data_IF_233345331876
#
_entry.id   IF_233345331876
#
_cell.length_a   1.000
_cell.length_b   1.000
_cell.length_c   1.000
_cell.angle_alpha   90.00
_cell.angle_beta   90.00
_cell.angle_gamma   90.00
#
_symmetry.space_group_name_H-M   'P 1'
#
loop_
_entity.id
_entity.type
_entity.pdbx_description
1 polymer ?
#
# COMPACT_ATOMS: atom_id res chain seq x y z
N UNK A 1 -7.54 14.20 -41.18
CA UNK A 1 -8.37 14.61 -40.08
C UNK A 1 -9.47 13.46 -40.89
N UNK A 2 -10.22 12.59 -40.01
CA UNK A 2 -10.85 11.60 -39.99
C UNK A 2 -12.49 12.22 -39.31
N UNK A 3 -13.18 11.89 -40.43
CA UNK A 3 -14.56 12.52 -39.92
C UNK A 3 -15.45 11.83 -38.97
N UNK A 4 -15.54 13.07 -37.76
CA UNK A 4 -15.83 12.74 -36.65
C UNK A 4 -17.44 11.94 -37.16
N UNK A 5 -17.46 10.56 -36.37
CA UNK A 5 -18.59 9.92 -36.51
C UNK A 5 -20.09 10.54 -35.33
N UNK A 6 -21.40 10.84 -36.03
CA UNK A 6 -22.51 11.03 -34.96
C UNK A 6 -22.98 10.10 -33.46
N UNK A 7 -22.88 11.05 -32.77
CA UNK A 7 -23.30 10.50 -31.47
C UNK A 7 -24.82 9.36 -31.28
N UNK A 8 -25.08 8.45 -30.46
CA UNK A 8 -26.50 7.42 -30.82
C UNK A 8 -25.90 5.92 -30.81
N UNK A 9 -25.10 5.61 -31.50
CA UNK A 9 -24.92 4.14 -31.32
C UNK A 9 -24.96 4.08 -29.94
N UNK A 10 -25.82 3.09 -29.53
CA UNK A 10 -25.47 1.78 -28.37
C UNK A 10 -24.41 1.11 -28.71
N UNK A 11 -23.26 1.26 -28.31
CA UNK A 11 -21.86 0.35 -28.78
C UNK A 11 -22.47 -0.74 -27.68
N UNK A 12 -22.83 -1.94 -28.38
CA UNK A 12 -22.94 -3.48 -27.93
C UNK A 12 -21.80 -3.30 -27.61
N UNK A 13 -21.64 -4.39 -26.18
CA UNK A 13 -20.42 -4.57 -25.51
C UNK A 13 -19.99 -5.61 -26.05
N UNK A 14 -18.63 -6.05 -26.54
CA UNK A 14 -17.93 -6.87 -27.00
C UNK A 14 -17.65 -7.63 -25.71
N UNK A 15 -17.39 -9.15 -25.49
CA UNK A 15 -17.24 -10.22 -24.53
C UNK A 15 -16.02 -10.80 -25.43
N UNK A 16 -14.94 -11.29 -24.44
CA UNK A 16 -14.01 -12.36 -24.82
C UNK A 16 -13.36 -12.67 -23.88
N UNK A 17 -12.78 -14.14 -23.59
CA UNK A 17 -12.15 -14.61 -22.53
C UNK A 17 -10.82 -14.30 -22.54
N UNK A 18 -10.32 -14.27 -21.52
CA UNK A 18 -9.09 -14.08 -21.33
C UNK A 18 -8.71 -15.01 -20.12
N UNK A 19 -7.68 -15.79 -20.28
CA UNK A 19 -6.83 -17.10 -19.46
C UNK A 19 -5.60 -16.00 -18.62
N UNK A 20 -5.61 -16.27 -17.17
CA UNK A 20 -4.21 -15.66 -16.88
C UNK A 20 -3.65 -16.76 -15.84
N UNK A 21 -2.55 -16.86 -16.68
CA UNK A 21 -2.09 -18.57 -16.20
C UNK A 21 -0.37 -17.89 -15.46
N UNK A 22 -0.55 -18.73 -14.17
CA UNK A 22 0.81 -18.24 -13.30
C UNK A 22 1.31 -19.35 -12.39
N UNK A 23 2.50 -19.73 -12.34
CA UNK A 23 3.25 -20.46 -11.59
C UNK A 23 3.19 -19.97 -9.72
N UNK A 24 2.68 -18.69 -9.87
CA UNK A 24 2.67 -18.29 -8.51
C UNK A 24 1.03 -17.49 -8.30
N UNK A 25 0.97 -16.23 -7.58
CA UNK A 25 -0.30 -15.86 -7.33
C UNK A 25 -1.48 -14.97 -8.46
N UNK A 26 -0.80 -15.14 -9.69
CA UNK A 26 -1.46 -14.39 -10.57
C UNK A 26 -1.90 -12.75 -10.78
N UNK A 27 -0.92 -12.11 -9.67
CA UNK A 27 -1.92 -11.16 -9.37
C UNK A 27 -0.94 -10.00 -10.35
N UNK A 28 0.25 -10.01 -10.47
CA UNK A 28 0.93 -9.10 -11.75
C UNK A 28 0.46 -9.30 -12.83
N UNK A 29 0.20 -10.87 -13.58
CA UNK A 29 -1.24 -10.70 -14.57
C UNK A 29 -2.61 -9.94 -14.21
N UNK A 30 -3.32 -10.16 -13.78
CA UNK A 30 -4.36 -9.39 -13.36
C UNK A 30 -4.46 -7.82 -13.21
N UNK A 31 -3.71 -6.97 -12.72
CA UNK A 31 -2.81 -5.76 -13.00
C UNK A 31 -2.55 -4.98 -13.78
N UNK A 32 -1.89 -6.52 -14.72
CA UNK A 32 -1.67 -5.56 -16.40
C UNK A 32 -3.10 -5.78 -17.40
N UNK A 33 -3.30 -7.06 -16.87
CA UNK A 33 -4.69 -7.14 -17.89
C UNK A 33 -5.78 -6.44 -17.70
N UNK A 34 -6.06 -5.75 -17.04
CA UNK A 34 -7.28 -4.84 -16.44
C UNK A 34 -6.28 -3.35 -16.79
N UNK A 35 -5.04 -3.04 -16.27
CA UNK A 35 -4.54 -1.65 -17.21
C UNK A 35 -4.64 -1.65 -18.60
N UNK A 36 -4.17 -2.76 -19.43
CA UNK A 36 -4.57 -2.88 -20.83
C UNK A 36 -5.85 -2.66 -21.40
N UNK A 37 -6.71 -3.77 -20.32
CA UNK A 37 -8.31 -3.52 -20.98
C UNK A 37 -9.14 -2.23 -21.01
N UNK A 38 -8.79 -1.39 -19.98
CA UNK A 38 -9.22 -0.31 -19.41
C UNK A 38 -9.27 0.69 -20.15
N UNK A 39 -8.02 0.54 -21.41
CA UNK A 39 -8.08 0.87 -23.04
C UNK A 39 -8.56 0.78 -23.82
N UNK A 40 -9.65 -0.05 -23.80
CA UNK A 40 -10.65 -0.08 -25.14
C UNK A 40 -12.16 -0.30 -24.52
N UNK A 41 -12.72 0.86 -25.31
CA UNK A 41 -14.11 1.25 -25.45
C UNK A 41 -14.66 -0.02 -25.16
N UNK A 42 -15.94 -0.42 -24.52
CA UNK A 42 -17.13 -1.17 -24.68
C UNK A 42 -16.55 -2.85 -25.36
N UNK A 43 -15.22 -2.92 -24.72
CA UNK A 43 -15.35 -4.65 -24.45
C UNK A 43 -14.88 -4.94 -23.00
N UNK A 44 -15.52 -5.83 -22.88
CA UNK A 44 -15.71 -6.42 -21.18
C UNK A 44 -15.19 -7.87 -21.61
N UNK A 45 -14.05 -8.06 -20.22
CA UNK A 45 -13.44 -9.00 -20.23
C UNK A 45 -13.85 -10.39 -19.68
N UNK A 46 -14.27 -11.90 -19.63
CA UNK A 46 -14.52 -12.72 -18.71
C UNK A 46 -13.24 -13.53 -18.53
N UNK A 47 -13.15 -12.73 -17.55
CA UNK A 47 -11.63 -13.67 -16.75
C UNK A 47 -11.53 -14.52 -16.22
N UNK A 48 -10.48 -15.68 -16.82
CA UNK A 48 -10.45 -16.94 -16.11
C UNK A 48 -9.08 -17.20 -15.35
N UNK A 49 -8.98 -17.35 -14.23
CA UNK A 49 -7.71 -16.99 -13.43
C UNK A 49 -6.91 -18.07 -13.07
N UNK A 50 -5.78 -18.73 -13.12
CA UNK A 50 -5.31 -19.99 -12.91
C UNK A 50 -3.49 -19.69 -12.22
N UNK A 51 -3.87 -19.66 -11.09
CA UNK A 51 -2.97 -19.54 -10.34
C UNK A 51 -2.16 -20.67 -9.25
N UNK A 52 -0.77 -20.69 -9.31
CA UNK A 52 -0.23 -21.99 -8.69
C UNK A 52 -0.18 -22.95 -8.84
N UNK A 53 -0.40 -22.30 -11.07
CA UNK A 53 0.28 -23.86 -12.00
C UNK A 53 1.73 -24.27 -11.81
N UNK A 54 1.47 -25.32 -10.88
CA UNK A 54 2.89 -26.09 -11.03
C UNK A 54 3.56 -27.11 -11.01
N UNK A 55 2.79 -27.91 -11.85
CA UNK A 55 2.96 -29.52 -12.55
C UNK A 55 2.15 -29.40 -13.99
N UNK A 56 2.74 -30.53 -14.18
CA UNK A 56 1.86 -30.58 -15.89
C UNK A 56 0.34 -30.99 -15.71
N UNK A 57 -0.33 -31.99 -14.61
CA UNK A 57 -1.40 -32.35 -14.92
C UNK A 57 -2.49 -31.11 -14.41
N UNK A 58 -1.75 -30.07 -13.66
CA UNK A 58 -2.41 -28.59 -13.82
C UNK A 58 -2.61 -28.36 -14.79
N UNK A 59 -1.31 -28.35 -15.59
CA UNK A 59 -1.56 -27.42 -17.28
C UNK A 59 -2.32 -27.93 -17.87
N UNK A 60 -2.23 -29.45 -17.86
CA UNK A 60 -3.46 -30.10 -18.57
C UNK A 60 -5.03 -29.76 -18.22
N UNK A 61 -5.30 -29.44 -17.34
CA UNK A 61 -6.25 -29.37 -16.92
C UNK A 61 -6.89 -27.52 -17.04
N UNK A 62 -5.69 -26.70 -17.25
CA UNK A 62 -5.67 -25.23 -17.56
C UNK A 62 -6.08 -25.25 -19.39
N UNK A 63 -5.51 -25.97 -19.92
CA UNK A 63 -5.40 -26.46 -21.41
C UNK A 63 -6.80 -26.97 -21.73
N UNK A 64 -7.37 -27.36 -20.92
CA UNK A 64 -9.01 -28.08 -21.01
C UNK A 64 -9.95 -26.63 -21.04
N UNK A 65 -9.82 -26.35 -20.13
CA UNK A 65 -10.82 -25.12 -19.58
C UNK A 65 -10.48 -23.76 -20.84
N UNK A 66 -9.12 -23.98 -21.47
CA UNK A 66 -8.89 -23.01 -22.53
C UNK A 66 -9.77 -23.56 -23.61
N UNK A 67 -9.69 -24.63 -23.96
CA UNK A 67 -10.43 -25.17 -25.22
C UNK A 67 -11.84 -25.52 -24.84
N UNK A 68 -12.46 -25.32 -23.73
CA UNK A 68 -13.79 -25.36 -23.66
C UNK A 68 -14.35 -23.90 -23.56
N UNK A 69 -13.48 -22.78 -23.04
CA UNK A 69 -14.01 -21.63 -23.34
C UNK A 69 -12.70 -20.76 -24.32
N UNK A 70 -13.13 -20.75 -25.69
CA UNK A 70 -11.86 -20.13 -26.39
C UNK A 70 -11.53 -18.27 -26.31
N UNK A 71 -10.07 -18.42 -25.68
CA UNK A 71 -9.74 -16.53 -25.52
C UNK A 71 -8.25 -16.43 -25.43
N UNK A 72 -7.68 -15.01 -24.95
CA UNK A 72 -6.73 -14.96 -25.18
C UNK A 72 -5.64 -15.46 -24.05
N UNK A 73 -4.79 -15.95 -24.11
CA UNK A 73 -3.84 -17.02 -22.77
C UNK A 73 -2.80 -15.53 -21.97
N UNK A 74 -2.41 -15.31 -21.32
CA UNK A 74 -1.60 -14.17 -20.90
C UNK A 74 -1.35 -15.15 -19.99
N UNK A 75 0.21 -15.49 -19.39
CA UNK A 75 1.07 -16.00 -18.97
C UNK A 75 2.59 -15.23 -18.12
N UNK A 76 2.77 -15.93 -17.04
CA UNK A 76 4.24 -15.26 -16.29
C UNK A 76 4.72 -16.50 -15.66
N UNK A 77 4.66 -17.93 -16.64
CA UNK A 77 5.89 -18.91 -16.30
C UNK A 77 6.89 -18.88 -16.23
N UNK A 78 7.75 -18.78 -15.35
CA UNK A 78 9.29 -18.85 -15.45
C UNK A 78 9.44 -20.59 -15.52
N UNK A 79 8.81 -21.56 -15.30
CA UNK A 79 9.24 -22.88 -15.48
C UNK A 79 9.30 -22.98 -16.86
N UNK A 80 10.47 -23.51 -17.18
CA UNK A 80 10.39 -24.07 -18.92
C UNK A 80 9.52 -25.13 -19.13
N UNK A 81 9.68 -26.25 -18.71
CA UNK A 81 8.63 -27.37 -18.95
C UNK A 81 6.91 -27.19 -19.36
N UNK A 82 6.65 -26.18 -18.03
CA UNK A 82 5.59 -25.86 -18.06
C UNK A 82 4.90 -24.74 -18.98
N UNK A 83 5.96 -23.48 -19.28
CA UNK A 83 5.85 -22.45 -20.76
C UNK A 83 5.83 -23.45 -21.69
N UNK A 84 6.60 -23.83 -22.07
CA UNK A 84 6.89 -25.09 -23.34
C UNK A 84 4.96 -26.33 -23.71
N UNK A 85 4.68 -26.69 -22.58
CA UNK A 85 3.50 -27.41 -22.54
C UNK A 85 2.26 -26.32 -22.76
N UNK A 86 2.37 -25.17 -21.40
CA UNK A 86 1.27 -24.08 -22.39
C UNK A 86 1.29 -23.85 -24.03
N UNK A 87 2.68 -23.17 -24.30
CA UNK A 87 2.86 -22.30 -25.45
C UNK A 87 2.48 -23.52 -26.91
N UNK A 88 2.63 -24.80 -26.41
CA UNK A 88 2.19 -25.84 -27.74
C UNK A 88 1.00 -26.14 -27.86
N UNK A 89 0.56 -26.11 -26.30
CA UNK A 89 -0.85 -26.30 -26.16
C UNK A 89 -1.58 -25.31 -26.68
N UNK A 90 -1.33 -24.20 -26.67
CA UNK A 90 -2.28 -23.01 -26.74
C UNK A 90 -2.25 -22.85 -28.88
N UNK A 91 -0.60 -23.62 -29.06
CA UNK A 91 -0.37 -23.54 -30.77
C UNK A 91 -1.74 -24.33 -31.26
N UNK A 92 -1.85 -25.37 -30.35
CA UNK A 92 -2.53 -26.60 -30.91
C UNK A 92 -3.89 -26.17 -31.00
N UNK A 93 -4.61 -25.59 -30.18
CA UNK A 93 -5.75 -25.18 -29.98
C UNK A 93 -6.30 -23.71 -30.82
N UNK A 94 -5.33 -23.43 -31.13
CA UNK A 94 -4.42 -22.04 -32.32
C UNK A 94 -5.18 -21.15 -31.48
N UNK A 95 -4.95 -20.88 -30.30
CA UNK A 95 -5.39 -19.92 -29.34
C UNK A 95 -4.08 -18.28 -29.19
N UNK A 96 -4.27 -17.32 -29.24
CA UNK A 96 -3.07 -16.55 -28.96
C UNK A 96 -2.73 -16.25 -27.76
N UNK A 97 -1.28 -16.72 -27.28
CA UNK A 97 -0.46 -16.69 -26.18
C UNK A 97 0.43 -15.78 -26.16
N UNK A 98 0.46 -14.60 -24.68
CA UNK A 98 1.24 -13.68 -24.30
C UNK A 98 2.39 -13.92 -22.86
N UNK A 99 3.49 -14.16 -23.00
CA UNK A 99 4.43 -14.32 -22.24
C UNK A 99 4.53 -12.33 -21.56
N UNK A 100 3.46 -12.14 -20.71
CA UNK A 100 3.14 -10.79 -20.17
C UNK A 100 4.89 -9.86 -19.99
N UNK A 101 5.08 -10.79 -19.17
CA UNK A 101 6.51 -9.78 -18.55
C UNK A 101 7.94 -10.03 -19.86
N UNK A 102 7.84 -11.05 -20.59
CA UNK A 102 9.07 -11.45 -21.68
C UNK A 102 10.16 -9.91 -22.31
N UNK A 103 8.76 -9.12 -22.89
CA UNK A 103 9.55 -8.53 -23.60
C UNK A 103 10.78 -7.05 -21.94
N UNK A 104 9.98 -7.20 -20.86
CA UNK A 104 10.37 -6.54 -19.87
C UNK A 104 11.72 -7.20 -20.00
N UNK A 105 11.62 -8.25 -19.63
CA UNK A 105 12.71 -9.04 -18.94
C UNK A 105 13.58 -9.12 -19.75
N UNK A 106 13.53 -9.21 -21.29
CA UNK A 106 14.42 -9.03 -22.72
C UNK A 106 15.20 -7.70 -22.81
N UNK A 107 14.46 -6.73 -22.32
CA UNK A 107 14.80 -5.50 -22.51
C UNK A 107 16.14 -4.85 -21.25
N UNK A 108 15.46 -5.32 -20.06
CA UNK A 108 16.44 -5.60 -18.88
C UNK A 108 17.61 -6.47 -18.90
N UNK A 109 17.68 -7.52 -19.45
CA UNK A 109 18.35 -8.55 -19.40
C UNK A 109 19.81 -7.66 -20.68
N UNK A 110 19.34 -7.45 -21.95
CA UNK A 110 20.52 -7.35 -22.58
C UNK A 110 20.91 -5.64 -22.04
N UNK A 111 19.97 -4.95 -21.48
CA UNK A 111 20.67 -3.49 -20.83
C UNK A 111 21.67 -3.74 -19.30
N UNK A 112 21.19 -4.76 -18.96
CA UNK A 112 22.18 -4.59 -17.85
C UNK A 112 23.54 -6.09 -17.86
N UNK A 113 23.35 -6.96 -19.32
CA UNK A 113 24.57 -7.81 -19.56
C UNK A 113 24.70 -8.95 -18.68
N UNK A 114 23.11 -9.48 -18.34
CA UNK A 114 22.94 -10.57 -16.79
C UNK A 114 22.01 -11.69 -17.02
N UNK A 115 22.19 -12.55 -17.16
CA UNK A 115 21.24 -13.62 -17.34
C UNK A 115 19.99 -13.62 -16.57
N UNK A 116 19.09 -13.68 -17.02
CA UNK A 116 17.76 -14.17 -16.50
C UNK A 116 17.78 -15.64 -15.56
N UNK A 117 17.61 -15.02 -14.33
CA UNK A 117 17.49 -16.35 -13.09
C UNK A 117 16.06 -17.17 -13.78
N UNK A 118 15.83 -18.43 -14.31
CA UNK A 118 15.36 -19.19 -14.15
C UNK A 118 14.21 -19.81 -12.97
N UNK A 119 15.14 -19.44 -11.57
CA UNK A 119 14.27 -19.69 -10.36
C UNK A 119 13.02 -19.54 -10.61
N UNK A 120 12.43 -20.02 -10.21
CA UNK A 120 10.89 -20.48 -9.69
C UNK A 120 10.93 -19.98 -7.82
N UNK A 121 10.50 -18.50 -7.89
CA UNK A 121 10.46 -18.50 -6.24
C UNK A 121 11.56 -17.10 -6.12
N UNK A 122 12.22 -16.12 -7.31
CA UNK A 122 12.65 -15.03 -7.43
C UNK A 122 11.96 -14.34 -6.41
N UNK A 123 10.83 -14.40 -6.67
CA UNK A 123 9.54 -13.91 -5.84
C UNK A 123 9.82 -13.60 -4.66
N UNK A 124 10.70 -14.65 -3.64
CA UNK A 124 10.51 -14.64 -2.57
C UNK A 124 11.29 -13.42 -2.23
N UNK A 125 11.98 -12.22 -3.10
CA UNK A 125 12.56 -11.26 -2.54
C UNK A 125 11.24 -10.52 -2.75
N UNK A 126 10.35 -10.60 -3.51
CA UNK A 126 9.15 -9.84 -3.71
C UNK A 126 7.91 -10.00 -2.70
N UNK A 127 8.00 -11.42 -1.80
CA UNK A 127 7.86 -11.73 -0.66
C UNK A 127 8.09 -11.37 0.46
N UNK A 128 9.28 -10.66 0.70
CA UNK A 128 9.98 -9.88 1.65
C UNK A 128 9.18 -8.58 1.92
N UNK A 129 8.92 -7.91 0.70
CA UNK A 129 8.10 -6.56 0.69
C UNK A 129 6.62 -6.46 0.60
N UNK A 130 5.62 -7.95 0.65
CA UNK A 130 4.72 -8.61 0.60
C UNK A 130 4.47 -8.57 2.36
N UNK A 131 5.18 -9.28 3.09
CA UNK A 131 5.34 -10.03 3.74
C UNK A 131 5.32 -8.42 5.13
N UNK A 132 6.80 -7.94 4.80
CA UNK A 132 7.04 -6.18 5.75
C UNK A 132 5.78 -5.73 5.75
N UNK A 133 5.17 -5.36 4.58
CA UNK A 133 3.36 -4.43 4.69
C UNK A 133 3.01 -5.46 5.63
N UNK A 134 2.49 -6.74 5.28
CA UNK A 134 1.44 -7.22 6.01
C UNK A 134 1.71 -7.62 7.43
N UNK A 135 3.19 -7.50 8.10
CA UNK A 135 3.82 -6.80 9.43
C UNK A 135 3.43 -5.71 9.78
N UNK A 136 3.91 -4.79 9.30
CA UNK A 136 3.39 -3.40 9.33
C UNK A 136 2.04 -3.06 9.59
N UNK A 137 1.05 -3.82 8.85
CA UNK A 137 -0.17 -3.65 8.86
C UNK A 137 -0.90 -3.93 10.20
N UNK A 138 -0.12 -5.22 9.97
CA UNK A 138 -0.64 -6.18 11.55
C UNK A 138 -0.17 -5.06 12.94
N UNK A 139 1.33 -4.82 12.82
CA UNK A 139 2.05 -3.90 13.87
C UNK A 139 0.53 -2.52 13.92
N UNK A 140 0.81 -1.65 13.31
CA UNK A 140 -0.24 -0.65 13.48
C UNK A 140 -1.74 -0.71 13.68
N UNK A 141 -2.06 -1.88 13.46
CA UNK A 141 -3.67 -2.04 13.63
C UNK A 141 -3.74 -2.57 14.95
N UNK A 142 -2.85 -3.07 15.47
CA UNK A 142 -1.94 -3.75 17.08
C UNK A 142 -1.82 -2.52 17.75
N UNK A 143 -1.58 -1.31 17.71
CA UNK A 143 -0.85 -0.19 18.55
C UNK A 143 -1.51 1.34 17.67
N UNK A 144 -2.90 1.23 17.49
CA UNK A 144 -3.65 2.18 16.70
C UNK A 144 -4.31 2.79 18.27
N UNK A 145 -4.56 2.33 19.03
CA UNK A 145 -4.99 2.48 20.36
C UNK A 145 -4.03 3.33 21.65
N UNK A 146 -3.44 3.38 21.28
CA UNK A 146 -2.18 4.03 22.22
C UNK A 146 -1.32 2.99 23.52
N UNK A 147 -2.01 1.53 23.55
CA UNK A 147 -1.84 0.99 24.84
C UNK A 147 -0.27 0.13 24.60
N UNK A 148 0.92 0.66 23.48
CA UNK A 148 1.69 0.49 23.25
C UNK A 148 2.75 -0.56 24.45
N UNK A 149 3.17 -0.89 24.90
CA UNK A 149 4.34 -1.22 25.89
C UNK A 149 5.82 -0.39 25.30
N UNK A 150 6.51 -0.16 25.91
CA UNK A 150 7.91 0.67 26.01
C UNK A 150 8.45 -0.18 24.76
N UNK A 151 8.41 -1.43 25.38
CA UNK A 151 8.93 -2.70 24.34
C UNK A 151 8.61 -2.86 23.03
N UNK A 152 6.78 -2.86 23.09
CA UNK A 152 6.29 -2.93 21.79
C UNK A 152 6.60 -1.56 20.94
N UNK A 153 6.69 -0.21 21.27
CA UNK A 153 6.63 0.46 20.80
C UNK A 153 8.36 0.68 20.57
N UNK A 154 9.52 0.26 21.04
CA UNK A 154 10.80 0.17 20.39
C UNK A 154 11.16 -0.41 18.83
N UNK A 155 9.83 -1.47 18.82
CA UNK A 155 9.98 -2.25 17.58
C UNK A 155 9.57 -1.31 16.13
N UNK A 156 8.85 0.33 16.43
CA UNK A 156 8.30 0.73 15.49
C UNK A 156 9.42 1.09 14.62
N UNK A 157 9.24 1.66 13.22
CA UNK A 157 9.92 2.47 12.51
C UNK A 157 9.58 3.78 12.76
N UNK A 158 8.20 4.86 13.00
CA UNK A 158 7.94 5.10 13.10
C UNK A 158 6.82 5.46 14.50
N UNK A 159 7.02 6.56 15.56
CA UNK A 159 5.63 6.43 16.23
C UNK A 159 5.02 7.73 16.41
N UNK A 160 4.06 8.20 15.76
CA UNK A 160 3.44 9.58 15.84
C UNK A 160 2.51 9.68 16.83
N UNK A 161 2.19 11.41 17.29
CA UNK A 161 2.31 11.72 19.07
C UNK A 161 1.59 12.58 18.28
N UNK A 162 0.73 13.24 19.33
CA UNK A 162 -0.72 14.58 19.22
C UNK A 162 -1.85 14.08 19.79
N UNK A 163 -2.38 15.73 19.68
CA UNK A 163 -3.64 15.87 20.58
C UNK A 163 -4.83 14.52 19.61
N UNK A 164 -6.12 14.31 20.20
CA UNK A 164 -7.18 13.91 19.79
C UNK A 164 -7.55 14.43 18.33
N UNK A 165 -6.90 13.60 17.19
CA UNK A 165 -8.21 14.30 15.68
C UNK A 165 -7.09 14.80 15.04
N UNK A 166 -5.64 14.38 14.80
CA UNK A 166 -4.49 15.08 14.17
C UNK A 166 -4.54 13.67 13.16
N UNK A 167 -5.64 13.20 12.78
CA UNK A 167 -5.40 12.39 11.49
C UNK A 167 -4.70 11.11 12.01
N UNK A 168 -3.87 10.13 12.87
CA UNK A 168 -2.84 9.50 13.58
C UNK A 168 -3.22 8.52 13.05
N UNK A 169 -4.11 7.86 13.34
CA UNK A 169 -4.62 6.52 13.03
C UNK A 169 -4.82 6.11 11.55
N UNK A 170 -5.59 6.93 10.34
CA UNK A 170 -5.28 6.96 9.54
C UNK A 170 -4.47 7.45 8.43
N UNK A 171 -2.98 7.95 8.73
CA UNK A 171 -1.59 7.86 8.73
C UNK A 171 -1.19 7.01 9.09
N UNK A 172 -0.62 6.13 10.20
CA UNK A 172 -0.77 4.87 10.76
C UNK A 172 -0.34 3.83 9.70
N UNK A 173 -1.93 3.69 9.13
CA UNK A 173 -2.60 2.42 8.41
C UNK A 173 -1.86 2.87 7.01
N UNK A 174 -1.88 4.53 6.46
CA UNK A 174 -1.16 4.85 5.30
C UNK A 174 0.16 4.05 5.15
N UNK A 175 1.39 4.63 6.30
CA UNK A 175 2.42 4.28 6.67
C UNK A 175 2.53 2.57 6.26
N UNK A 176 2.15 2.00 7.51
CA UNK A 176 1.55 0.12 7.32
C UNK A 176 1.56 -0.10 5.76
N UNK A 177 0.87 0.31 4.87
CA UNK A 177 0.94 0.23 3.43
C UNK A 177 1.98 0.00 2.48
N UNK A 178 2.71 1.26 2.82
CA UNK A 178 4.27 1.35 2.60
C UNK A 178 5.21 0.77 2.92
N UNK A 179 4.92 -0.09 4.10
CA UNK A 179 5.61 -1.14 5.04
C UNK A 179 6.70 -0.56 6.05
N UNK A 180 6.07 0.70 6.48
CA UNK A 180 6.19 1.13 7.95
C UNK A 180 5.67 0.47 8.86
N UNK A 181 6.31 0.11 9.84
CA UNK A 181 5.77 0.37 10.85
C UNK A 181 5.61 1.06 11.61
N UNK A 182 4.46 2.31 11.98
CA UNK A 182 4.50 3.14 12.72
C UNK A 182 3.14 2.71 13.98
N UNK A 183 3.15 3.49 14.90
CA UNK A 183 2.02 3.43 16.28
C UNK A 183 2.05 4.45 16.42
N UNK A 184 0.80 4.84 17.11
CA UNK A 184 -0.35 5.79 17.35
C UNK A 184 0.15 6.00 18.98
N UNK A 185 0.58 7.08 19.11
CA UNK A 185 0.24 7.09 20.75
C UNK A 185 -0.09 8.85 20.67
N UNK A 186 -1.47 8.67 21.61
CA UNK A 186 -2.16 10.04 21.66
C UNK A 186 -1.47 11.16 22.86
N UNK A 187 -1.06 12.01 22.66
CA UNK A 187 -0.50 12.91 23.53
C UNK A 187 -1.72 13.68 24.51
N UNK A 188 -2.19 13.20 25.76
CA UNK A 188 -2.81 13.71 26.16
C UNK A 188 -1.94 15.08 27.36
N UNK A 189 -2.70 16.21 27.23
CA UNK A 189 -1.40 17.07 27.97
C UNK A 189 -1.71 16.81 29.66
N UNK A 190 -0.77 16.36 30.42
CA UNK A 190 -0.19 16.71 31.39
C UNK A 190 -0.28 14.63 32.02
N UNK A 191 -0.38 14.15 31.27
CA UNK A 191 0.29 12.24 31.61
C UNK A 191 1.69 12.30 30.86
N UNK A 192 1.56 11.21 31.93
CA UNK A 192 2.97 10.71 31.80
C UNK A 192 3.45 9.78 30.57
N UNK A 193 2.83 9.54 29.69
CA UNK A 193 3.47 9.02 28.32
C UNK A 193 4.36 9.67 27.22
N UNK A 194 4.80 10.97 27.92
CA UNK A 194 6.13 11.59 27.45
C UNK A 194 7.57 10.89 27.61
N UNK A 195 7.01 10.50 29.33
CA UNK A 195 8.72 9.66 29.62
C UNK A 195 9.05 8.31 28.56
N UNK A 196 7.61 7.45 28.38
CA UNK A 196 8.00 6.24 27.31
C UNK A 196 8.72 6.64 26.48
N UNK A 197 8.04 7.53 25.48
CA UNK A 197 8.59 8.17 23.99
C UNK A 197 9.56 8.64 24.20
N UNK A 198 9.88 9.51 25.85
CA UNK A 198 11.62 9.93 25.40
C UNK A 198 12.92 8.49 25.92
N UNK A 199 12.36 7.70 26.45
CA UNK A 199 12.61 6.65 26.37
C UNK A 199 13.07 5.52 25.26
N UNK A 200 12.50 5.91 24.26
CA UNK A 200 12.27 5.29 22.45
C UNK A 200 13.57 5.65 22.35
N UNK A 201 14.91 4.79 21.56
CA UNK A 201 15.89 5.08 21.10
C UNK A 201 15.69 4.60 19.35
N UNK A 202 14.88 3.67 18.76
CA UNK A 202 14.97 3.08 17.58
C UNK A 202 14.02 4.00 16.61
N UNK A 203 13.03 3.82 16.86
CA UNK A 203 11.78 4.72 16.03
C UNK A 203 12.02 6.39 16.12
N UNK A 204 11.76 6.29 15.12
CA UNK A 204 11.35 8.13 14.58
C UNK A 204 10.33 8.77 15.55
N UNK A 205 10.04 9.81 16.09
CA UNK A 205 9.27 9.93 17.11
C UNK A 205 8.31 11.29 16.26
N UNK A 206 7.22 11.34 15.65
CA UNK A 206 6.77 12.89 15.36
C UNK A 206 5.82 13.19 15.74
N UNK A 207 5.33 14.52 15.88
CA UNK A 207 4.47 15.36 16.57
C UNK A 207 3.71 15.67 15.40
N UNK A 208 2.40 15.28 15.49
CA UNK A 208 1.80 15.90 14.30
C UNK A 208 0.36 17.05 15.34
N UNK A 209 0.54 17.89 14.40
CA UNK A 209 -0.05 19.55 15.44
C UNK A 209 -1.21 19.53 14.24
N UNK A 210 -2.19 20.70 14.68
CA UNK A 210 -3.49 21.15 13.91
C UNK A 210 -3.74 22.35 14.35
N UNK A 211 -3.89 23.38 13.88
CA UNK A 211 -4.22 24.60 14.24
C UNK A 211 -6.02 24.32 15.25
N UNK A 212 -5.96 25.33 16.29
CA UNK A 212 -7.16 25.17 16.91
C UNK A 212 -8.66 25.35 16.66
N UNK A 213 -8.76 25.75 15.80
CA UNK A 213 -10.01 26.27 14.87
C UNK A 213 -10.12 25.46 13.70
N UNK A 214 -9.08 24.56 13.39
CA UNK A 214 -9.96 23.17 12.62
C UNK A 214 -9.62 21.88 13.72
N UNK A 215 -9.21 21.91 14.56
CA UNK A 215 -9.49 21.14 15.42
C UNK A 215 -10.50 20.95 16.39
N UNK A 216 -11.57 22.01 16.56
CA UNK A 216 -12.97 22.54 17.22
C UNK A 216 -13.76 22.05 16.33
N UNK A 217 -13.39 22.39 14.58
CA UNK A 217 -14.83 22.10 13.77
C UNK A 217 -14.42 20.42 13.65
N UNK A 218 -13.27 19.96 13.82
CA UNK A 218 -13.27 18.25 13.32
C UNK A 218 -13.91 17.79 14.95
N UNK A 219 -13.90 17.99 16.05
CA UNK A 219 -14.36 17.52 16.86
C UNK A 219 -15.51 17.86 17.15
N UNK A 220 -16.26 19.00 16.91
CA UNK A 220 -17.81 19.25 16.60
C UNK A 220 -18.62 17.87 15.78
N UNK A 221 -18.04 18.15 14.33
CA UNK A 221 -18.33 17.17 13.88
C UNK A 221 -18.60 15.96 13.76
N UNK A 222 -17.81 15.41 15.03
CA UNK A 222 -17.48 13.92 15.61
C UNK A 222 -18.56 14.28 16.57
N UNK A 223 -18.89 14.90 17.44
CA UNK A 223 -19.50 14.88 18.89
C UNK A 223 -20.93 14.99 18.06
N UNK A 224 -21.20 16.04 16.93
CA UNK A 224 -22.79 15.93 16.01
C UNK A 224 -23.53 14.59 15.80
N UNK A 225 -22.13 13.77 14.88
CA UNK A 225 -22.90 12.63 14.64
C UNK A 225 -22.58 11.13 15.42
N UNK A 226 -22.32 11.38 17.06
CA UNK A 226 -22.68 10.43 17.73
C UNK A 226 -23.63 11.15 19.06
N UNK A 227 -24.76 12.11 18.50
CA UNK A 227 -25.84 12.46 19.50
C UNK A 227 -25.17 12.42 21.03
N UNK A 228 -24.19 13.02 21.24
CA UNK A 228 -23.51 12.88 22.83
C UNK A 228 -23.45 14.59 22.99
N UNK A 229 -24.57 14.49 23.55
CA UNK A 229 -24.76 16.17 24.23
C UNK A 229 -23.73 16.35 25.21
N UNK A 230 -23.28 17.37 24.59
CA UNK A 230 -22.24 18.70 25.59
C UNK A 230 -20.95 18.46 25.71
N UNK A 231 -20.00 18.05 24.94
CA UNK A 231 -18.44 18.13 25.81
C UNK A 231 -18.53 19.07 26.03
N UNK A 232 -18.22 20.44 27.03
CA UNK A 232 -17.70 21.53 26.77
C UNK A 232 -16.15 22.13 26.35
N UNK A 233 -15.68 21.17 27.08
CA UNK A 233 -14.12 21.31 27.00
C UNK A 233 -13.53 20.77 26.10
N UNK A 234 -14.14 19.68 25.77
CA UNK A 234 -13.59 18.77 24.34
C UNK A 234 -13.84 20.20 22.99
N UNK A 235 -14.50 21.21 22.82
CA UNK A 235 -14.40 21.86 21.57
C UNK A 235 -14.67 23.06 22.30
N UNK A 236 -14.35 23.91 23.32
CA UNK A 236 -14.22 24.78 23.89
C UNK A 236 -13.02 25.24 22.99
N UNK A 237 -13.23 26.39 22.79
CA UNK A 237 -11.96 27.13 21.95
C UNK A 237 -10.34 27.40 22.69
N UNK A 238 -10.71 27.80 23.78
CA UNK A 238 -9.59 28.28 25.16
C UNK A 238 -9.00 27.02 24.99
N UNK A 239 -9.73 25.93 25.80
CA UNK A 239 -9.35 24.40 25.97
C UNK A 239 -8.55 24.06 24.90
N UNK A 240 -9.22 24.31 23.98
CA UNK A 240 -8.47 23.30 22.61
C UNK A 240 -7.08 24.34 22.48
N UNK A 241 -7.11 25.32 22.37
CA UNK A 241 -5.98 26.20 22.07
C UNK A 241 -4.99 25.95 23.09
N UNK A 242 -5.31 26.28 24.81
CA UNK A 242 -4.46 25.82 25.17
C UNK A 242 -3.43 24.33 25.53
N UNK A 243 -4.97 23.20 24.55
CA UNK A 243 -4.12 21.88 24.64
C UNK A 243 -3.17 21.86 23.26
N UNK A 244 -2.94 22.39 22.07
CA UNK A 244 -2.59 22.39 20.97
C UNK A 244 -0.78 22.76 21.40
N UNK A 245 -1.02 24.04 22.34
CA UNK A 245 0.26 25.11 22.28
C UNK A 245 0.58 24.15 23.33
N UNK A 246 0.03 23.20 24.53
CA UNK A 246 1.05 22.43 25.23
C UNK A 246 2.08 21.22 24.98
N UNK A 247 0.82 20.75 23.74
CA UNK A 247 1.45 19.70 22.78
C UNK A 247 2.68 20.11 22.26
N UNK A 248 2.48 21.36 21.46
CA UNK A 248 3.70 21.83 20.69
C UNK A 248 4.46 22.06 21.53
N UNK A 249 4.92 22.83 22.56
CA UNK A 249 6.10 22.76 23.97
C UNK A 249 6.84 21.73 23.83
N UNK A 250 6.17 20.91 24.02
CA UNK A 250 6.08 19.64 24.59
C UNK A 250 7.19 18.91 23.49
N UNK A 251 6.83 19.00 22.19
CA UNK A 251 7.65 18.23 21.03
C UNK A 251 8.83 19.61 20.40
N UNK A 252 8.59 20.39 21.30
CA UNK A 252 10.21 21.09 21.13
C UNK A 252 11.34 21.37 21.62
N UNK A 253 10.59 20.97 23.33
CA UNK A 253 11.42 20.77 24.58
C UNK A 253 11.93 19.12 23.86
N UNK A 254 11.69 18.57 23.38
CA UNK A 254 12.16 16.95 23.06
C UNK A 254 12.60 16.84 22.04
N UNK A 255 13.03 18.17 21.30
CA UNK A 255 13.97 18.12 20.03
C UNK A 255 12.81 16.84 18.74
N UNK A 256 11.85 16.55 19.22
CA UNK A 256 10.65 15.73 18.41
C UNK A 256 10.73 16.72 16.74
N UNK A 257 10.71 16.27 15.58
CA UNK A 257 10.13 16.75 14.38
C UNK A 257 8.62 16.75 14.38
N UNK A 258 7.89 17.99 14.07
CA UNK A 258 6.52 18.57 13.81
C UNK A 258 6.15 18.67 12.56
N UNK A 259 4.98 17.85 12.20
CA UNK A 259 4.74 17.97 11.14
C UNK A 259 2.70 18.95 11.12
N UNK A 260 2.31 19.96 10.76
CA UNK A 260 1.53 20.65 10.72
C UNK A 260 0.29 19.80 9.67
N UNK A 261 -0.49 19.37 9.95
CA UNK A 261 -1.77 18.60 9.71
C UNK A 261 -2.91 19.52 9.11
N UNK A 262 -3.31 20.79 9.50
CA UNK A 262 -4.27 21.54 9.55
C UNK A 262 -5.00 21.45 7.74
N UNK A 263 -3.85 21.88 6.61
CA UNK A 263 -4.56 21.89 5.75
C UNK A 263 -4.07 20.37 5.02
N UNK A 264 -3.19 19.65 5.70
CA UNK A 264 -2.75 18.19 4.75
C UNK A 264 -3.58 17.34 4.42
N UNK A 265 -3.85 16.06 3.42
CA UNK A 265 -4.50 15.28 3.10
C UNK A 265 -3.20 14.06 4.33
N UNK A 266 -3.96 12.88 3.92
CA UNK A 266 -3.18 11.77 4.78
C UNK A 266 -1.92 11.70 3.98
N UNK A 267 -1.83 11.31 2.79
CA UNK A 267 -0.55 11.79 1.94
C UNK A 267 0.27 12.02 1.86
N UNK A 268 -0.34 13.23 1.47
CA UNK A 268 1.09 14.43 2.35
C UNK A 268 1.75 14.51 3.51
N UNK A 269 0.97 13.84 4.50
CA UNK A 269 1.22 13.92 5.94
C UNK A 269 2.40 12.31 5.91
N UNK A 270 2.24 11.24 5.50
CA UNK A 270 2.64 10.00 5.49
C UNK A 270 4.05 10.30 4.64
N UNK A 271 3.85 11.45 3.28
CA UNK A 271 4.92 11.74 1.97
C UNK A 271 6.12 12.39 3.10
N UNK A 272 5.94 13.41 3.93
CA UNK A 272 6.73 14.09 4.90
C UNK A 272 7.40 13.54 5.78
N UNK A 273 6.41 12.30 6.96
CA UNK A 273 6.74 11.67 7.39
C UNK A 273 8.08 10.10 6.99
N UNK A 274 8.11 9.88 5.33
CA UNK A 274 8.61 9.21 4.97
C UNK A 274 9.91 9.79 4.72
N UNK A 275 10.12 10.89 4.31
CA UNK A 275 11.41 12.06 3.79
C UNK A 275 12.01 12.24 5.91
N UNK A 276 11.46 12.13 6.59
CA UNK A 276 12.04 12.29 7.82
C UNK A 276 12.66 11.55 8.10
N UNK A 277 12.41 9.86 7.31
CA UNK A 277 12.46 8.60 8.22
C UNK A 277 13.65 8.40 6.91
N UNK A 278 13.67 8.41 6.15
CA UNK A 278 14.57 8.26 5.12
C UNK A 278 16.12 9.09 5.66
N UNK A 279 16.00 10.45 5.94
CA UNK A 279 16.79 11.46 6.23
C UNK A 279 17.52 10.64 7.30
N UNK A 280 16.84 10.42 8.25
CA UNK A 280 17.37 9.76 9.52
C UNK A 280 18.45 8.84 9.24
N UNK A 281 17.83 7.32 8.57
CA UNK A 281 18.45 7.04 8.19
C UNK A 281 19.85 6.73 7.49
N UNK A 282 19.88 7.97 6.33
CA UNK A 282 20.95 8.40 5.45
C UNK A 282 21.88 8.76 6.75
N UNK A 283 21.69 9.75 7.81
CA UNK A 283 22.68 9.97 8.51
C UNK A 283 23.01 8.94 9.67
N UNK A 284 22.35 7.73 9.99
CA UNK A 284 22.85 6.23 10.27
C UNK A 284 23.76 5.62 9.52
N UNK A 285 23.72 5.82 8.34
CA UNK A 285 24.53 4.96 7.35
C UNK A 285 26.29 6.08 7.25
N UNK A 286 26.27 7.54 7.33
CA UNK A 286 27.20 8.54 7.34
C UNK A 286 27.64 8.46 8.34
N UNK A 287 27.41 8.16 9.47
CA UNK A 287 28.18 7.86 10.93
C UNK A 287 29.59 7.34 10.90
N UNK A 288 31.04 7.39 11.33
CA UNK A 288 32.08 6.66 11.29
C UNK A 288 31.28 5.75 12.51
N UNK A 289 31.89 4.46 12.26
CA UNK A 289 31.65 3.20 13.56
C UNK A 289 33.01 4.11 14.68
#
# INVERSE_FOLDING_TARGET
MSPARPPGASRLATYFHVHLVSDSTGETLNAMAKAVIARFDGVIPIEHIYALVRSNKQMERVLEEVAAAPGVVLHTLVDRELREQLEEGCRRLQMPQIGALDPLVGALSRYLGADVSARVGAQHALDTGYFNRMSALDYAIAHDDGQGTLEQLEQADVVLCGVSRTSKTPTCIYLAHRGIRAANVPLVPGQEDGERLTALKHPLVVGLTVSPDRLVQIRRNRLDGLNAGHASAYVDHDSVREETIKARRAFERRGWPTIDVTRRSVEETAAAIINLLSERRSRKLGAPM
#
